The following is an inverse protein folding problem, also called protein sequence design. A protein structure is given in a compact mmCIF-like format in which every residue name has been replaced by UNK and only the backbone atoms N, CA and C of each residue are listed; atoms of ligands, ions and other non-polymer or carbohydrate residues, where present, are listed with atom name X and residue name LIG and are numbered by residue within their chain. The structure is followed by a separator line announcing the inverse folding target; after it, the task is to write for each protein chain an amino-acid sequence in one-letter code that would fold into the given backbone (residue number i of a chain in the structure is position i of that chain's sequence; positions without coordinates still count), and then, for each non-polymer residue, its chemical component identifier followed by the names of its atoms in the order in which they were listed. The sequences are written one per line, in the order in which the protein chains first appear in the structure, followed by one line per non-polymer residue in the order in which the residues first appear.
data_IF_604575802697
#
_entry.id   IF_604575802697
#
_cell.length_a   1.000
_cell.length_b   1.000
_cell.length_c   1.000
_cell.angle_alpha   90.00
_cell.angle_beta   90.00
_cell.angle_gamma   90.00
#
_symmetry.space_group_name_H-M   'P 1'
#
loop_
_entity.id
_entity.type
_entity.pdbx_description
1 polymer ?
#
# COMPACT_ATOMS: atom_id res chain seq x y z
N UNK A 1 28.40 -5.84 8.04
CA UNK A 1 28.00 -4.29 6.96
C UNK A 1 27.43 -4.85 5.84
N UNK A 2 28.48 -5.04 4.48
CA UNK A 2 28.12 -5.77 3.45
C UNK A 2 27.47 -5.92 2.87
N UNK A 3 26.89 -7.70 3.79
CA UNK A 3 26.19 -8.78 3.87
C UNK A 3 25.11 -8.22 3.57
N UNK A 4 24.63 -7.46 5.33
CA UNK A 4 22.99 -6.67 5.30
C UNK A 4 22.85 -5.80 4.14
N UNK A 5 24.10 -5.06 2.99
CA UNK A 5 23.72 -4.08 2.28
C UNK A 5 23.48 -4.67 1.03
N UNK A 6 23.99 -6.12 0.72
CA UNK A 6 23.91 -6.86 -0.49
C UNK A 6 22.85 -7.87 -0.39
N UNK A 7 22.54 -7.97 0.84
CA UNK A 7 21.07 -9.06 1.26
C UNK A 7 19.51 -7.69 1.11
N UNK A 8 19.81 -6.31 1.21
CA UNK A 8 19.19 -5.27 0.95
C UNK A 8 19.21 -4.97 -0.42
N UNK A 9 20.09 -4.51 -1.52
CA UNK A 9 19.69 -4.64 -2.58
C UNK A 9 19.52 -5.98 -3.18
N UNK A 10 19.59 -7.32 -2.54
CA UNK A 10 18.62 -8.83 -3.41
C UNK A 10 17.46 -8.54 -3.22
N UNK A 11 16.94 -8.21 -1.60
CA UNK A 11 15.18 -8.43 -1.20
C UNK A 11 14.75 -7.32 -2.11
N UNK A 12 15.23 -6.20 -2.39
CA UNK A 12 14.46 -5.36 -2.74
C UNK A 12 14.38 -5.76 -4.41
N UNK A 13 15.00 -6.50 -4.82
CA UNK A 13 14.82 -6.97 -6.34
C UNK A 13 14.29 -8.53 -6.83
N UNK A 14 13.81 -9.63 -5.64
CA UNK A 14 13.68 -10.61 -5.52
C UNK A 14 12.57 -11.70 -4.67
N UNK A 15 11.70 -10.01 -4.46
CA UNK A 15 10.24 -10.87 -4.01
C UNK A 15 9.24 -11.59 -4.97
N UNK A 16 9.25 -12.46 -4.77
CA UNK A 16 8.09 -13.54 -5.38
C UNK A 16 8.18 -14.41 -3.71
N UNK A 17 7.07 -14.81 -3.45
CA UNK A 17 6.47 -15.17 -1.83
C UNK A 17 6.44 -16.53 -2.05
N UNK A 18 7.33 -17.17 -0.72
CA UNK A 18 6.83 -18.49 -0.31
C UNK A 18 7.25 -18.71 1.02
N UNK A 19 7.01 -19.66 2.15
CA UNK A 19 6.32 -19.48 3.60
C UNK A 19 7.17 -20.99 3.72
N UNK A 20 6.78 -20.97 5.43
CA UNK A 20 7.07 -20.51 6.70
C UNK A 20 8.31 -21.31 7.70
N UNK A 21 8.27 -20.67 8.88
CA UNK A 21 8.31 -20.61 10.17
C UNK A 21 8.72 -19.54 11.38
N UNK A 22 8.94 -19.49 12.68
CA UNK A 22 7.61 -20.32 13.69
C UNK A 22 7.64 -19.35 15.11
N UNK A 23 6.70 -19.49 15.60
CA UNK A 23 6.34 -18.89 16.70
C UNK A 23 7.14 -17.80 17.64
N UNK A 24 6.44 -16.59 18.41
CA UNK A 24 5.37 -16.37 18.73
C UNK A 24 5.51 -14.55 19.60
N UNK A 25 4.69 -14.43 20.27
CA UNK A 25 3.38 -13.71 20.22
C UNK A 25 3.48 -12.47 21.00
N UNK A 26 2.83 -11.47 20.18
CA UNK A 26 1.64 -10.41 21.29
C UNK A 26 2.41 -8.71 21.49
N UNK A 27 2.57 -7.89 21.09
CA UNK A 27 1.69 -6.76 21.52
C UNK A 27 1.34 -5.36 20.67
N UNK A 28 -0.05 -5.08 20.71
CA UNK A 28 -0.46 -4.08 20.27
C UNK A 28 -0.03 -2.72 21.47
N UNK A 29 0.67 -1.81 20.89
CA UNK A 29 0.96 -0.92 21.85
C UNK A 29 1.18 0.83 20.86
N UNK A 30 1.07 1.39 21.75
CA UNK A 30 0.77 3.13 20.75
C UNK A 30 2.41 3.53 20.32
N UNK A 31 2.07 4.33 19.41
CA UNK A 31 3.19 4.51 18.32
C UNK A 31 3.96 5.73 19.19
N UNK A 32 5.30 5.33 19.50
CA UNK A 32 6.42 5.88 20.05
C UNK A 32 6.63 6.75 18.81
N UNK A 33 6.58 8.05 18.77
CA UNK A 33 7.50 8.62 17.99
C UNK A 33 8.99 7.99 16.94
N UNK A 34 9.27 7.87 17.59
CA UNK A 34 10.91 7.31 17.54
C UNK A 34 10.23 5.93 16.39
N UNK A 35 9.41 5.41 16.29
CA UNK A 35 8.78 4.26 15.28
C UNK A 35 8.66 4.71 13.96
N UNK A 36 7.64 5.96 14.12
CA UNK A 36 7.39 6.56 12.66
C UNK A 36 8.76 6.44 11.89
N UNK A 37 9.84 7.14 12.99
CA UNK A 37 10.91 7.77 12.05
C UNK A 37 12.05 6.66 12.17
N UNK A 38 11.64 5.78 12.54
CA UNK A 38 12.61 4.94 12.74
C UNK A 38 13.42 3.86 11.59
N UNK A 39 12.34 3.53 10.56
CA UNK A 39 12.92 3.42 9.28
C UNK A 39 14.07 4.16 9.14
N UNK A 40 13.36 4.98 8.21
CA UNK A 40 14.27 6.91 8.30
C UNK A 40 15.51 6.79 8.48
N UNK A 41 15.91 6.76 10.16
CA UNK A 41 16.73 7.05 11.11
C UNK A 41 17.67 6.00 10.71
N UNK A 42 17.50 4.79 10.82
CA UNK A 42 18.15 3.49 10.61
C UNK A 42 18.91 3.47 9.03
N UNK A 43 18.40 3.84 8.12
CA UNK A 43 18.46 3.93 6.86
C UNK A 43 19.60 5.08 6.45
N UNK A 44 19.10 5.97 7.08
CA UNK A 44 20.18 7.60 7.23
C UNK A 44 21.31 7.03 7.76
N UNK A 45 21.78 6.31 9.11
CA UNK A 45 22.84 5.50 9.58
C UNK A 45 24.08 4.87 8.98
N UNK A 46 22.84 3.47 8.13
CA UNK A 46 23.36 2.63 7.92
C UNK A 46 23.98 3.54 6.31
N UNK A 47 23.22 4.01 5.30
CA UNK A 47 23.78 5.65 4.37
C UNK A 47 25.36 6.25 4.62
N UNK A 48 25.40 6.87 6.00
CA UNK A 48 26.62 7.88 6.38
C UNK A 48 27.78 6.40 6.64
N UNK A 49 27.36 5.41 7.23
CA UNK A 49 28.55 4.08 7.26
C UNK A 49 28.77 3.98 6.16
N UNK A 50 27.96 3.25 4.52
CA UNK A 50 28.59 3.38 3.39
C UNK A 50 29.16 3.77 3.04
N UNK A 51 29.08 5.49 2.99
CA UNK A 51 29.48 6.33 2.73
C UNK A 51 31.44 6.30 3.33
N UNK A 52 31.71 6.72 4.43
CA UNK A 52 32.57 6.14 5.49
C UNK A 52 33.26 5.60 4.91
N UNK A 53 32.73 4.12 4.77
CA UNK A 53 33.70 3.28 3.72
C UNK A 53 34.05 3.66 2.66
N UNK A 54 33.31 3.85 1.67
CA UNK A 54 33.81 4.36 0.63
C UNK A 54 34.74 5.13 0.67
N UNK A 55 35.00 6.46 1.39
CA UNK A 55 36.02 7.21 1.34
C UNK A 55 36.93 6.77 1.87
N UNK A 56 36.93 5.52 2.90
CA UNK A 56 38.30 4.67 3.15
C UNK A 56 39.23 3.54 2.37
N UNK A 57 38.32 3.15 1.07
CA UNK A 57 38.48 2.21 0.36
C UNK A 57 38.79 2.70 -1.33
N UNK A 58 37.89 3.92 -1.94
CA UNK A 58 38.06 4.70 -3.19
C UNK A 58 39.66 4.66 -3.17
N UNK A 59 40.36 5.66 -2.65
CA UNK A 59 41.78 5.16 -2.89
C UNK A 59 42.80 4.46 -2.57
N UNK A 60 42.00 3.23 -2.30
CA UNK A 60 42.83 1.68 -2.61
C UNK A 60 42.75 0.99 -3.55
N UNK A 61 41.35 1.63 -4.49
CA UNK A 61 41.56 1.06 -5.67
C UNK A 61 42.55 1.14 -6.54
N UNK A 62 43.19 0.36 -7.16
CA UNK A 62 44.52 0.24 -7.78
C UNK A 62 45.77 -0.28 -7.13
N UNK A 63 45.48 -0.53 -5.77
CA UNK A 63 46.38 -1.21 -4.63
C UNK A 63 45.67 -3.15 -4.60
N UNK A 64 47.29 -3.56 -4.07
CA UNK A 64 46.86 -4.92 -3.48
C UNK A 64 46.10 -5.34 -2.44
N UNK A 65 45.47 -4.05 -2.51
CA UNK A 65 44.30 -4.26 -0.93
C UNK A 65 42.75 -3.23 -1.09
N UNK A 66 42.83 -3.52 -2.89
CA UNK A 66 41.34 -3.27 -3.07
C UNK A 66 40.19 -4.31 -2.73
N UNK A 67 39.47 -3.98 -2.50
CA UNK A 67 37.91 -4.50 -2.49
C UNK A 67 36.60 -4.05 -3.27
N UNK A 68 37.09 -3.97 -4.84
CA UNK A 68 36.24 -3.97 -5.17
C UNK A 68 34.60 -4.59 -5.13
N UNK A 69 34.66 -5.36 -4.76
CA UNK A 69 32.75 -5.94 -4.27
C UNK A 69 32.33 -5.40 -3.06
N UNK A 70 33.19 -4.96 -2.51
CA UNK A 70 32.85 -4.09 -0.79
C UNK A 70 32.43 -2.79 -1.64
N UNK A 71 33.40 -1.84 -2.12
CA UNK A 71 33.37 -0.96 -2.89
C UNK A 71 31.94 -0.79 -3.60
N UNK A 72 31.64 -1.28 -4.79
CA UNK A 72 30.55 -1.71 -5.53
C UNK A 72 29.39 -1.63 -4.66
N UNK A 73 29.44 -2.46 -3.67
CA UNK A 73 28.44 -3.07 -3.09
C UNK A 73 27.88 -1.44 -2.32
N UNK A 74 28.76 -0.61 -1.20
CA UNK A 74 28.94 0.42 -0.90
C UNK A 74 28.02 1.68 -1.75
N UNK A 75 28.78 1.63 -2.69
CA UNK A 75 27.95 2.70 -3.93
C UNK A 75 26.53 2.62 -4.37
N UNK A 76 26.09 1.58 -4.45
CA UNK A 76 24.76 0.74 -5.19
C UNK A 76 24.36 1.35 -3.89
N UNK A 77 24.40 0.78 -2.37
CA UNK A 77 23.81 1.13 -1.30
C UNK A 77 23.09 2.82 -0.44
N UNK A 78 24.48 3.13 -0.92
CA UNK A 78 24.49 4.94 -1.00
C UNK A 78 23.53 5.80 -1.69
N UNK A 79 23.80 5.17 -3.18
CA UNK A 79 22.30 5.12 -4.07
C UNK A 79 21.10 4.71 -3.52
N UNK A 80 20.73 3.77 -3.06
CA UNK A 80 19.47 3.40 -3.04
C UNK A 80 19.26 4.29 -1.74
N UNK A 81 19.80 4.40 -0.62
CA UNK A 81 19.45 5.26 0.41
C UNK A 81 19.68 6.93 -0.19
N UNK A 82 20.20 7.37 -0.78
CA UNK A 82 19.82 8.75 -1.09
C UNK A 82 18.51 8.85 -2.15
N UNK A 83 18.24 8.04 -3.08
CA UNK A 83 17.04 7.89 -3.22
C UNK A 83 16.02 8.02 -2.72
N UNK A 84 15.92 6.54 -1.60
CA UNK A 84 14.99 6.15 -0.79
C UNK A 84 14.75 7.71 0.35
N UNK A 85 15.41 8.36 1.04
CA UNK A 85 15.66 9.64 1.76
C UNK A 85 15.18 10.80 0.79
N UNK A 86 15.24 10.92 -0.53
CA UNK A 86 14.94 11.91 -1.30
C UNK A 86 13.12 11.73 -1.64
N UNK A 87 12.88 10.46 -2.21
CA UNK A 87 11.74 10.08 -2.08
C UNK A 87 10.94 10.34 -0.60
N UNK A 88 11.15 10.19 0.24
CA UNK A 88 10.54 10.18 1.86
C UNK A 88 10.63 11.41 2.06
N UNK A 89 11.58 12.78 1.95
CA UNK A 89 11.36 13.90 1.85
C UNK A 89 10.66 14.64 0.64
N UNK A 90 10.76 13.96 -0.32
CA UNK A 90 9.48 15.21 -1.67
C UNK A 90 10.86 15.62 -2.61
N UNK A 91 11.96 15.46 -2.17
CA UNK A 91 12.98 16.08 -2.75
C UNK A 91 12.80 15.26 -4.45
N UNK A 92 12.35 14.07 -4.12
CA UNK A 92 12.16 13.65 -5.76
C UNK A 92 11.25 12.84 -5.91
N UNK A 93 10.24 12.69 -6.45
CA UNK A 93 9.64 12.31 -6.56
C UNK A 93 9.74 10.88 -7.98
N UNK A 94 9.05 9.70 -7.54
CA UNK A 94 9.55 8.29 -8.23
C UNK A 94 9.11 8.95 -10.07
N UNK A 95 9.81 8.40 -11.09
CA UNK A 95 9.45 8.01 -12.54
C UNK A 95 8.33 7.88 -12.93
N UNK A 96 6.98 7.95 -12.09
CA UNK A 96 6.33 7.33 -12.94
C UNK A 96 5.55 7.68 -14.31
N UNK A 97 6.19 9.08 -14.62
CA UNK A 97 5.56 9.78 -15.97
C UNK A 97 4.27 9.97 -15.88
N UNK A 98 3.46 10.86 -16.09
CA UNK A 98 1.99 11.34 -16.11
C UNK A 98 1.08 10.36 -16.00
N UNK A 99 0.47 10.14 -15.50
CA UNK A 99 -0.73 9.06 -15.33
C UNK A 99 -1.82 9.06 -16.06
N UNK A 100 -1.93 8.38 -17.37
CA UNK A 100 -2.68 8.78 -18.65
C UNK A 100 -4.02 8.80 -18.64
N UNK A 101 -4.64 8.70 -16.74
CA UNK A 101 -6.26 8.53 -16.58
C UNK A 101 -6.30 9.72 -15.30
N UNK A 102 -6.76 10.97 -15.35
CA UNK A 102 -6.91 10.91 -14.02
C UNK A 102 -8.73 10.71 -13.17
N UNK A 103 -8.49 10.12 -11.80
CA UNK A 103 -9.32 9.86 -11.46
C UNK A 103 -9.96 11.18 -10.43
N UNK A 104 -9.58 12.35 -10.64
CA UNK A 104 -10.43 13.39 -9.86
C UNK A 104 -11.37 13.79 -10.54
N UNK A 105 -12.63 13.67 -9.30
CA UNK A 105 -14.26 14.13 -9.17
C UNK A 105 -14.73 12.44 -9.66
N UNK A 106 -13.97 11.38 -9.50
CA UNK A 106 -14.76 9.99 -9.65
C UNK A 106 -14.90 10.00 -7.80
N UNK A 107 -16.41 10.10 -7.57
CA UNK A 107 -17.33 9.41 -6.87
C UNK A 107 -17.60 8.26 -6.54
N UNK A 108 -17.07 7.16 -5.40
CA UNK A 108 -17.51 5.75 -5.88
C UNK A 108 -17.94 5.14 -4.28
N UNK A 109 -18.55 3.63 -4.41
CA UNK A 109 -18.72 3.31 -3.05
C UNK A 109 -17.70 2.28 -3.33
N UNK A 110 -16.96 1.98 -1.94
CA UNK A 110 -16.07 1.09 -1.80
C UNK A 110 -16.84 0.18 -0.35
N UNK A 111 -16.75 -1.19 -0.88
CA UNK A 111 -17.24 -2.15 0.57
C UNK A 111 -16.24 -3.15 0.88
N UNK A 112 -15.47 -2.40 1.97
CA UNK A 112 -14.22 -3.74 2.57
C UNK A 112 -15.16 -4.57 3.44
N UNK A 113 -14.33 -5.88 3.34
CA UNK A 113 -14.70 -6.93 3.93
C UNK A 113 -13.53 -7.42 4.83
N UNK A 114 -13.39 -6.93 5.90
CA UNK A 114 -12.32 -7.38 6.84
C UNK A 114 -12.47 -8.60 7.52
N UNK A 115 -11.69 -9.38 7.67
CA UNK A 115 -11.55 -10.97 7.83
C UNK A 115 -10.62 -11.63 7.85
N UNK A 116 -10.40 -13.09 8.03
CA UNK A 116 -9.31 -13.75 7.76
C UNK A 116 -9.26 -14.27 6.24
N UNK A 117 -8.13 -14.20 5.79
CA UNK A 117 -8.16 -14.73 4.50
C UNK A 117 -7.22 -15.64 4.91
N UNK A 118 -7.11 -16.78 3.12
CA UNK A 118 -6.59 -18.46 3.77
C UNK A 118 -5.02 -17.78 2.88
N UNK A 119 -4.16 -18.52 3.70
CA UNK A 119 -2.89 -18.46 2.83
C UNK A 119 -1.83 -17.10 4.07
N UNK A 120 -2.29 -16.01 4.28
CA UNK A 120 -2.14 -15.00 4.56
C UNK A 120 -1.14 -15.23 6.05
N UNK A 121 -0.20 -14.03 6.07
CA UNK A 121 0.68 -13.68 7.35
C UNK A 121 -0.05 -13.23 8.71
N UNK A 122 -1.44 -13.18 8.20
CA UNK A 122 -1.97 -12.90 9.98
C UNK A 122 -2.29 -13.89 10.97
N UNK A 123 -2.42 -13.36 12.48
CA UNK A 123 -2.12 -13.88 13.48
C UNK A 123 -3.02 -15.25 13.13
N UNK A 124 -2.66 -16.26 13.87
CA UNK A 124 -3.90 -17.26 13.86
C UNK A 124 -5.46 -17.04 14.64
N UNK A 125 -5.07 -16.55 15.72
CA UNK A 125 -5.74 -15.90 16.62
C UNK A 125 -7.11 -14.90 15.75
N UNK A 126 -6.37 -13.97 14.74
CA UNK A 126 -7.43 -12.93 14.55
C UNK A 126 -8.17 -13.33 13.88
N UNK A 127 -9.65 -12.67 14.01
CA UNK A 127 -10.14 -13.38 12.92
C UNK A 127 -10.51 -14.94 12.57
N UNK A 128 -10.14 -15.45 13.96
CA UNK A 128 -10.36 -17.08 13.79
C UNK A 128 -11.95 -17.67 14.23
N UNK A 129 -13.23 -16.71 14.40
CA UNK A 129 -14.28 -17.29 13.81
C UNK A 129 -14.71 -17.41 12.30
N UNK A 130 -14.38 -16.75 11.66
CA UNK A 130 -14.46 -16.92 10.55
C UNK A 130 -15.22 -15.54 10.39
N UNK A 131 -15.76 -14.73 11.13
CA UNK A 131 -16.44 -13.39 11.21
C UNK A 131 -15.50 -12.14 10.00
N UNK A 132 -17.05 -11.73 9.31
CA UNK A 132 -16.32 -10.75 8.77
C UNK A 132 -16.68 -9.16 8.86
N UNK A 133 -16.01 -8.15 8.81
CA UNK A 133 -16.22 -7.51 9.06
C UNK A 133 -16.61 -6.06 7.57
N UNK A 134 -17.84 -5.97 7.52
CA UNK A 134 -18.18 -5.07 6.29
C UNK A 134 -18.47 -3.85 6.89
N UNK A 135 -17.64 -3.03 5.86
CA UNK A 135 -17.73 -1.94 5.89
C UNK A 135 -17.78 -0.69 4.42
N UNK A 136 -18.83 -0.87 4.32
CA UNK A 136 -19.77 0.43 3.07
C UNK A 136 -18.74 1.82 3.70
N UNK A 137 -18.39 2.56 2.57
CA UNK A 137 -17.39 3.69 2.81
C UNK A 137 -17.92 4.74 1.30
N UNK A 138 -18.34 5.53 1.42
CA UNK A 138 -18.01 6.75 0.20
C UNK A 138 -16.70 7.35 0.28
N UNK A 139 -17.01 7.21 -1.01
CA UNK A 139 -15.57 7.78 -1.31
C UNK A 139 -15.25 8.62 -2.48
N UNK A 140 -14.62 10.05 -2.82
CA UNK A 140 -13.95 10.56 -3.84
C UNK A 140 -12.71 11.02 -3.87
N UNK A 141 -12.50 10.48 -5.39
CA UNK A 141 -10.99 11.06 -5.66
C UNK A 141 -10.54 12.41 -6.16
N UNK A 142 -10.20 12.99 -5.41
CA UNK A 142 -9.87 14.94 -5.74
C UNK A 142 -8.42 14.87 -6.90
N UNK A 143 -8.17 15.73 -7.17
CA UNK A 143 -6.77 16.74 -7.66
C UNK A 143 -6.15 17.47 -6.77
N UNK A 144 -6.64 17.54 -5.70
CA UNK A 144 -5.71 18.22 -4.79
C UNK A 144 -4.54 17.63 -3.99
N UNK A 145 -3.81 17.91 -4.21
CA UNK A 145 -2.35 17.89 -3.25
C UNK A 145 -2.60 17.14 -1.77
N UNK A 146 -1.82 15.88 -1.32
CA UNK A 146 -1.54 15.55 -0.19
C UNK A 146 -0.65 15.77 0.28
N UNK A 147 0.17 16.71 1.52
CA UNK A 147 1.35 16.15 2.17
C UNK A 147 1.56 15.28 3.32
N UNK A 148 2.04 14.11 2.93
CA UNK A 148 1.84 12.62 4.18
C UNK A 148 3.18 13.38 5.09
N UNK A 149 3.76 14.06 4.80
CA UNK A 149 4.70 14.87 5.82
C UNK A 149 6.26 13.83 5.63
N UNK A 150 7.01 13.88 6.77
CA UNK A 150 7.97 12.87 6.58
C UNK A 150 8.24 12.21 7.79
N UNK A 151 8.65 10.73 7.45
CA UNK A 151 8.64 10.19 6.05
C UNK A 151 7.61 10.49 5.19
N UNK A 152 7.40 10.13 3.76
CA UNK A 152 6.44 10.16 3.01
C UNK A 152 6.54 8.59 2.83
N UNK A 153 5.17 8.10 2.00
CA UNK A 153 4.62 6.64 1.80
C UNK A 153 5.21 5.95 0.95
N UNK A 154 6.26 5.44 1.21
CA UNK A 154 6.80 4.61 0.28
C UNK A 154 5.88 3.47 -0.54
N UNK A 155 4.62 3.06 -0.29
CA UNK A 155 3.59 2.46 -0.37
C UNK A 155 2.78 3.22 -1.76
N UNK A 156 2.81 4.49 -2.15
CA UNK A 156 2.69 5.63 -2.95
C UNK A 156 3.96 6.20 -3.65
N UNK A 157 3.98 7.75 -3.60
CA UNK A 157 4.94 8.13 -4.34
C UNK A 157 5.75 8.92 -3.39
N UNK A 158 6.09 8.67 -2.16
CA UNK A 158 6.89 9.09 -0.89
C UNK A 158 5.62 10.21 -0.49
N UNK A 159 6.66 11.46 -0.61
CA UNK A 159 5.77 12.61 0.68
C UNK A 159 4.49 13.01 0.03
N UNK A 160 4.45 13.37 -1.07
CA UNK A 160 3.59 13.63 -2.00
C UNK A 160 2.51 12.81 -2.90
N UNK A 161 1.43 12.81 -2.58
CA UNK A 161 0.12 11.71 -3.42
C UNK A 161 -1.03 12.79 -3.61
N UNK A 162 -2.31 12.90 -4.12
CA UNK A 162 -3.04 13.33 -4.39
C UNK A 162 -4.29 12.71 -3.35
N UNK A 163 -5.51 13.67 -2.71
CA UNK A 163 -6.29 13.42 -1.88
C UNK A 163 -7.48 12.70 -1.96
N UNK A 164 -7.99 11.73 -1.30
CA UNK A 164 -9.13 10.72 -1.04
C UNK A 164 -9.62 11.19 -0.12
N UNK A 165 -10.86 11.81 -0.61
CA UNK A 165 -12.09 12.28 0.57
C UNK A 165 -12.98 11.03 0.87
N UNK A 166 -13.11 10.78 1.69
CA UNK A 166 -14.15 9.90 2.79
C UNK A 166 -14.18 9.98 4.13
N UNK A 167 -15.36 10.44 4.81
CA UNK A 167 -15.81 10.81 6.32
C UNK A 167 -15.70 9.46 6.84
N UNK A 168 -16.19 8.25 6.59
CA UNK A 168 -16.29 7.11 7.02
C UNK A 168 -17.75 6.40 6.63
N UNK A 169 -17.98 5.41 7.55
CA UNK A 169 -18.81 4.97 7.23
C UNK A 169 -20.02 3.97 8.35
N UNK A 170 -21.06 3.19 8.36
CA UNK A 170 -20.99 2.41 9.13
C UNK A 170 -21.47 0.69 8.78
N UNK A 171 -21.54 0.25 9.77
CA UNK A 171 -22.50 -1.07 10.24
C UNK A 171 -23.15 -1.48 10.59
N UNK A 172 -24.77 -2.57 11.29
CA UNK A 172 -24.88 -3.09 11.96
C UNK A 172 -24.25 -4.35 13.03
N UNK A 173 -24.28 -3.33 14.05
CA UNK A 173 -23.83 -4.59 15.34
C UNK A 173 -24.60 -4.87 16.29
N UNK A 174 -24.22 -5.69 16.96
CA UNK A 174 -25.55 -6.63 17.98
C UNK A 174 -26.27 -5.65 18.90
N UNK A 175 -25.72 -4.12 19.45
CA UNK A 175 -26.12 -3.27 20.10
C UNK A 175 -27.13 -2.07 18.85
N UNK A 176 -26.78 -2.35 17.36
CA UNK A 176 -27.56 -1.60 17.00
C UNK A 176 -26.41 -1.37 15.98
N UNK A 177 -26.47 0.19 15.11
CA UNK A 177 -25.30 0.37 14.29
C UNK A 177 -24.22 1.22 14.41
N UNK A 178 -23.30 0.85 14.42
CA UNK A 178 -21.96 1.38 14.65
C UNK A 178 -21.11 2.30 13.70
N UNK A 179 -21.09 3.41 13.80
CA UNK A 179 -20.02 4.28 12.75
C UNK A 179 -18.93 4.00 13.15
N UNK A 180 -17.97 4.49 11.80
CA UNK A 180 -16.90 4.05 11.87
C UNK A 180 -16.05 5.29 11.15
N UNK A 181 -15.54 6.24 12.22
CA UNK A 181 -14.57 7.35 11.39
C UNK A 181 -13.36 7.38 10.47
N UNK A 182 -13.48 8.10 9.42
CA UNK A 182 -12.04 8.04 8.41
C UNK A 182 -11.81 9.38 8.54
N UNK A 183 -10.78 9.85 8.24
CA UNK A 183 -10.10 11.02 8.14
C UNK A 183 -9.56 11.21 6.63
N UNK A 184 -10.14 10.61 5.51
CA UNK A 184 -10.27 10.88 4.55
C UNK A 184 -8.60 9.56 4.15
N UNK A 185 -7.74 9.87 3.14
CA UNK A 185 -6.91 9.27 2.68
C UNK A 185 -5.90 10.12 1.40
N UNK A 186 -4.90 9.22 0.84
CA UNK A 186 -4.74 9.74 -0.32
C UNK A 186 -4.76 8.37 -1.54
N UNK A 187 -4.07 8.86 -2.43
CA UNK A 187 -3.84 8.25 -3.30
C UNK A 187 -2.72 8.57 -4.76
N UNK A 188 -2.36 7.35 -5.26
CA UNK A 188 -1.39 7.61 -6.43
C UNK A 188 -1.94 6.35 -7.66
N UNK A 189 -1.45 6.68 -8.76
CA UNK A 189 -1.76 6.54 -9.85
C UNK A 189 -0.17 6.35 -10.60
N UNK A 190 0.47 5.03 -11.17
CA UNK A 190 1.84 5.31 -12.16
C UNK A 190 1.58 3.41 -12.91
N UNK A 191 2.30 3.93 -14.57
CA UNK A 191 1.79 3.11 -15.53
C UNK A 191 3.00 1.68 -15.08
N UNK A 192 2.89 0.23 -15.04
CA UNK A 192 3.33 -1.04 -14.89
C UNK A 192 4.25 -1.26 -15.43
N UNK A 193 4.70 -0.67 -16.79
CA UNK A 193 5.64 -1.11 -17.86
C UNK A 193 4.94 -1.50 -18.86
N UNK A 194 3.67 -2.17 -18.33
CA UNK A 194 2.37 -2.82 -19.52
C UNK A 194 1.43 -1.68 -20.16
N UNK A 195 1.05 -2.29 -21.86
CA UNK A 195 0.55 -0.97 -22.25
C UNK A 195 -0.70 -1.28 -22.06
N UNK A 196 -1.12 0.21 -21.36
CA UNK A 196 -2.88 0.94 -21.20
C UNK A 196 -2.91 0.22 -19.61
N UNK A 197 -1.77 -0.31 -18.82
CA UNK A 197 -2.37 -0.62 -17.16
C UNK A 197 -1.33 0.46 -16.32
N UNK A 198 -1.98 0.84 -15.48
CA UNK A 198 -1.75 1.64 -14.28
C UNK A 198 -1.98 0.75 -13.22
N UNK A 199 -1.15 0.72 -12.33
CA UNK A 199 -1.23 -0.15 -10.57
C UNK A 199 -1.64 1.38 -9.89
N UNK A 200 -3.10 1.67 -9.54
CA UNK A 200 -3.76 2.40 -8.84
C UNK A 200 -3.20 2.10 -7.22
N UNK A 201 -2.81 3.22 -6.43
CA UNK A 201 -2.59 2.62 -5.16
C UNK A 201 -3.27 3.71 -4.02
N UNK A 202 -4.09 3.76 -2.63
CA UNK A 202 -4.25 4.58 -2.06
C UNK A 202 -4.24 3.72 -0.82
N UNK A 203 -4.59 4.91 0.12
CA UNK A 203 -4.99 4.45 1.68
C UNK A 203 -6.32 5.48 2.21
N UNK A 204 -6.67 4.94 2.93
CA UNK A 204 -7.72 5.48 4.14
C UNK A 204 -6.81 5.30 5.68
N UNK A 205 -7.47 6.53 6.47
CA UNK A 205 -6.75 6.33 7.50
C UNK A 205 -7.90 6.75 8.52
N UNK A 206 -7.95 5.53 9.49
CA UNK A 206 -9.22 4.89 10.35
C UNK A 206 -8.55 5.50 11.85
N UNK A 207 -8.24 6.78 13.01
CA UNK A 207 -8.14 7.86 13.32
C UNK A 207 -8.03 6.29 15.07
N UNK A 208 -9.91 6.05 14.92
CA UNK A 208 -10.09 4.85 15.70
C UNK A 208 -9.63 3.62 16.00
N UNK A 209 -9.87 2.77 14.08
CA UNK A 209 -10.17 1.91 13.81
C UNK A 209 -11.10 1.45 13.89
N UNK A 210 -11.94 0.10 13.97
CA UNK A 210 -13.38 -0.33 14.18
C UNK A 210 -13.06 -1.88 14.78
N UNK A 211 -13.99 -2.39 15.36
CA UNK A 211 -14.28 -3.91 16.24
C UNK A 211 -15.26 -4.93 15.88
N UNK A 212 -15.51 -5.98 15.38
CA UNK A 212 -16.81 -6.63 15.36
C UNK A 212 -16.82 -7.99 15.52
N UNK A 213 -17.00 -8.60 16.58
CA UNK A 213 -16.70 -10.10 17.09
C UNK A 213 -15.22 -9.93 17.11
N UNK A 214 -14.72 -10.93 16.76
CA UNK A 214 -13.16 -11.12 16.94
C UNK A 214 -12.21 -10.54 15.48
N UNK A 215 -13.07 -9.94 15.01
CA UNK A 215 -12.36 -9.17 13.70
C UNK A 215 -12.16 -7.72 14.07
N UNK A 216 -10.80 -6.77 13.90
CA UNK A 216 -10.65 -5.85 13.88
C UNK A 216 -10.03 -5.07 12.88
N UNK A 217 -10.20 -3.63 12.70
CA UNK A 217 -9.43 -2.61 11.31
C UNK A 217 -8.59 -1.94 12.45
N UNK A 218 -7.18 -2.39 12.98
CA UNK A 218 -6.74 -1.13 13.95
C UNK A 218 -6.73 -0.31 13.11
N UNK A 219 -6.60 0.62 14.37
CA UNK A 219 -5.94 2.43 14.80
C UNK A 219 -5.01 2.32 13.53
N UNK A 220 -5.06 3.71 12.02
CA UNK A 220 -3.92 3.75 11.30
C UNK A 220 -4.44 3.20 10.09
N UNK A 221 -3.62 3.29 9.29
CA UNK A 221 -3.53 3.36 7.66
C UNK A 221 -4.14 1.78 7.63
N UNK A 222 -5.12 1.72 6.06
CA UNK A 222 -5.37 0.61 5.55
C UNK A 222 -4.90 0.99 4.12
N UNK A 223 -4.14 -0.06 3.44
CA UNK A 223 -4.23 0.11 2.29
C UNK A 223 -4.77 -0.59 1.31
N UNK A 224 -5.38 -0.48 -0.37
CA UNK A 224 -5.74 -0.50 -1.21
C UNK A 224 -4.75 -0.42 -2.24
N UNK A 225 -5.21 -1.90 -3.10
CA UNK A 225 -4.22 -1.39 -4.54
C UNK A 225 -5.40 -2.56 -5.47
N UNK A 226 -5.25 -1.23 -6.61
CA UNK A 226 -6.16 -2.04 -8.27
C UNK A 226 -5.30 -1.29 -8.82
N UNK A 227 -5.91 -2.25 -10.33
CA UNK A 227 -5.55 -1.55 -11.72
C UNK A 227 -6.23 -0.63 -12.13
N UNK A 228 -5.59 0.66 -13.08
CA UNK A 228 -6.22 1.28 -14.10
C UNK A 228 -6.02 0.53 -15.04
N UNK A 229 -7.28 0.50 -16.08
CA UNK A 229 -6.73 -0.03 -17.49
C UNK A 229 -8.19 0.95 -18.32
N UNK A 230 -6.86 1.88 -19.24
CA UNK A 230 -7.44 2.35 -20.60
C UNK A 230 -8.35 1.73 -21.67
N UNK A 231 -8.12 2.63 -22.57
CA UNK A 231 -9.68 1.89 -23.63
C UNK A 231 -9.02 0.91 -24.62
N UNK A 232 -7.68 0.93 -24.84
CA UNK A 232 -7.10 0.26 -25.59
C UNK A 232 -6.97 -1.23 -24.91
N UNK A 233 -7.05 -1.22 -23.39
CA UNK A 233 -6.30 -2.12 -22.66
C UNK A 233 -7.18 -3.89 -22.52
N UNK A 234 -8.82 -3.62 -23.26
CA UNK A 234 -9.71 -4.54 -22.33
C UNK A 234 -9.71 -5.83 -23.57
N UNK A 235 -8.78 -5.75 -24.73
CA UNK A 235 -8.81 -6.72 -25.88
C UNK A 235 -7.65 -7.39 -24.63
N UNK A 236 -6.81 -6.79 -24.63
CA UNK A 236 -5.13 -6.84 -24.01
C UNK A 236 -5.57 -7.38 -22.84
N UNK A 237 -6.21 -8.07 -22.09
CA UNK A 237 -5.94 -8.98 -20.75
C UNK A 237 -6.79 -9.66 -20.05
N UNK A 238 -7.69 -9.91 -21.01
CA UNK A 238 -8.86 -10.89 -20.84
C UNK A 238 -9.74 -11.38 -19.34
N UNK A 239 -10.25 -10.21 -18.72
CA UNK A 239 -10.92 -9.66 -17.75
C UNK A 239 -12.37 -9.62 -17.60
N UNK A 240 -12.72 -10.36 -16.86
CA UNK A 240 -14.10 -10.61 -17.60
C UNK A 240 -14.81 -9.07 -16.97
N UNK A 241 -15.77 -8.46 -18.48
CA UNK A 241 -17.08 -7.27 -17.26
C UNK A 241 -17.26 -7.52 -16.07
N UNK A 242 -17.39 -8.90 -15.49
CA UNK A 242 -18.07 -8.92 -13.89
C UNK A 242 -17.30 -8.29 -13.17
N UNK A 243 -15.40 -8.13 -13.53
CA UNK A 243 -14.58 -7.58 -12.44
C UNK A 243 -14.20 -6.07 -12.88
N UNK A 244 -15.00 -5.14 -14.18
CA UNK A 244 -14.39 -4.02 -14.46
C UNK A 244 -15.47 -3.33 -13.70
N UNK A 245 -14.79 -2.01 -13.50
CA UNK A 245 -15.70 -0.90 -12.96
C UNK A 245 -15.71 0.10 -13.90
N UNK A 246 -16.98 -0.12 -14.65
CA UNK A 246 -16.48 1.67 -15.61
C UNK A 246 -16.98 3.04 -15.06
N UNK A 247 -16.17 3.57 -14.64
CA UNK A 247 -15.99 4.96 -14.24
C UNK A 247 -16.27 6.07 -15.22
N UNK A 248 -16.78 7.12 -14.54
CA UNK A 248 -17.04 8.66 -16.11
C UNK A 248 -15.60 8.39 -16.62
N UNK A 249 -16.25 9.13 -17.94
CA UNK A 249 -15.03 9.27 -19.14
C UNK A 249 -14.49 7.96 -19.36
N UNK A 250 -14.90 6.98 -18.93
CA UNK A 250 -14.57 5.41 -20.30
C UNK A 250 -13.48 4.91 -19.18
N UNK A 251 -13.12 5.62 -18.04
CA UNK A 251 -11.84 4.67 -17.08
C UNK A 251 -12.47 3.44 -16.93
N UNK A 252 -11.97 2.82 -16.36
CA UNK A 252 -11.52 1.02 -16.21
C UNK A 252 -10.81 0.32 -15.39
N UNK A 253 -11.06 0.06 -13.98
CA UNK A 253 -10.99 -0.10 -12.77
C UNK A 253 -11.23 -1.79 -12.56
N UNK A 254 -9.97 -2.25 -11.83
CA UNK A 254 -10.86 -2.98 -10.93
C UNK A 254 -11.62 -2.99 -10.13
N UNK A 255 -13.28 -3.99 -10.34
CA UNK A 255 -13.54 -3.67 -9.23
C UNK A 255 -13.86 -4.39 -7.50
N UNK A 256 -12.60 -5.26 -7.63
CA UNK A 256 -12.22 -5.51 -6.39
C UNK A 256 -10.94 -5.82 -6.17
N UNK A 257 -10.48 -5.82 -4.73
CA UNK A 257 -9.18 -6.48 -4.62
C UNK A 257 -8.41 -6.53 -3.14
N UNK A 258 -6.98 -6.74 -2.93
CA UNK A 258 -6.59 -6.66 -1.30
C UNK A 258 -6.90 -5.74 -0.29
N UNK A 259 -7.10 -5.45 0.78
CA UNK A 259 -6.80 -4.58 2.22
C UNK A 259 -5.35 -4.83 2.46
N UNK A 260 -4.93 -4.15 2.74
CA UNK A 260 -3.57 -4.25 3.70
C UNK A 260 -2.84 -3.55 4.60
N UNK A 261 -2.56 -4.10 5.33
CA UNK A 261 -1.83 -2.74 6.98
C UNK A 261 -0.86 -2.69 7.13
N UNK A 262 0.56 -1.97 7.34
CA UNK A 262 1.75 -1.85 7.33
C UNK A 262 2.06 -2.95 8.33
N UNK A 263 2.84 -3.66 8.95
CA UNK A 263 3.28 -4.04 10.37
C UNK A 263 4.74 -3.99 10.66
N UNK A 264 5.54 -2.96 10.78
CA UNK A 264 6.88 -2.78 10.90
C UNK A 264 7.57 -3.74 12.07
N UNK A 265 8.69 -3.97 12.49
CA UNK A 265 9.02 -4.03 13.89
C UNK A 265 10.67 -4.13 13.98
N UNK A 266 11.38 -4.61 14.58
CA UNK A 266 12.56 -4.38 14.88
C UNK A 266 13.24 -5.49 13.70
N UNK A 267 13.01 -6.52 13.66
CA UNK A 267 13.01 -7.50 12.30
C UNK A 267 13.21 -6.97 11.16
N UNK A 268 12.82 -5.86 10.46
CA UNK A 268 12.99 -5.11 9.68
C UNK A 268 12.93 -4.01 9.92
N UNK A 269 13.58 -3.88 10.95
CA UNK A 269 14.45 -2.31 11.46
C UNK A 269 13.41 -1.21 10.79
N UNK A 270 12.12 -1.16 11.50
CA UNK A 270 11.16 -0.38 11.26
C UNK A 270 10.63 0.60 9.96
N UNK A 271 10.71 -0.37 9.00
CA UNK A 271 10.61 -0.52 7.70
C UNK A 271 11.77 0.14 6.90
N UNK A 272 13.26 0.12 7.39
CA UNK A 272 14.73 -0.13 6.80
C UNK A 272 14.96 -1.16 6.04
N UNK A 273 14.66 -2.36 5.80
CA UNK A 273 14.87 -2.97 5.33
C UNK A 273 13.26 -3.44 4.35
N UNK A 274 12.18 -2.70 3.86
CA UNK A 274 11.47 -2.49 3.55
C UNK A 274 10.18 -3.24 3.92
N UNK A 275 8.98 -2.84 4.17
CA UNK A 275 7.71 -2.67 4.45
C UNK A 275 7.15 -4.30 4.62
N UNK A 276 6.49 -4.31 6.12
CA UNK A 276 5.56 -5.73 6.35
C UNK A 276 3.96 -5.60 5.51
N UNK A 277 3.89 -6.00 4.69
CA UNK A 277 1.86 -5.86 4.14
C UNK A 277 1.85 -6.86 5.01
N UNK A 278 0.33 -6.99 5.66
CA UNK A 278 -0.20 -7.88 6.31
C UNK A 278 -1.77 -7.59 5.25
N UNK A 279 -2.34 -8.94 4.96
CA UNK A 279 -3.49 -9.16 4.02
C UNK A 279 -4.82 -8.94 5.02
N UNK A 280 -5.26 -7.89 5.14
CA UNK A 280 -6.44 -6.90 6.32
C UNK A 280 -8.00 -8.20 5.44
N UNK A 281 -7.84 -8.56 4.51
CA UNK A 281 -9.28 -8.87 3.92
C UNK A 281 -9.22 -8.08 2.02
N UNK A 282 -10.47 -8.45 1.43
CA UNK A 282 -11.03 -7.73 0.36
C UNK A 282 -11.69 -6.18 0.06
N UNK A 283 -11.47 -5.76 -0.50
CA UNK A 283 -12.77 -5.00 -0.95
C UNK A 283 -13.44 -4.95 -2.33
N UNK A 284 -14.52 -4.46 -2.53
CA UNK A 284 -15.49 -4.26 -3.73
C UNK A 284 -15.61 -3.20 -3.94
N UNK A 285 -15.71 -2.51 -5.40
CA UNK A 285 -16.29 -1.22 -5.92
C UNK A 285 -17.67 -0.92 -6.31
N UNK A 286 -18.68 -0.37 -6.34
CA UNK A 286 -20.04 -0.32 -6.16
C UNK A 286 -20.43 1.09 -6.65
N UNK A 287 -21.69 1.54 -7.40
CA UNK A 287 -22.15 2.40 -7.63
C UNK A 287 -21.75 3.17 -9.69
N UNK A 288 -20.94 2.10 -10.07
CA UNK A 288 -20.58 2.69 -11.64
C UNK A 288 -21.80 2.04 -12.50
N UNK A 289 -21.68 2.23 -13.61
CA UNK A 289 -22.40 2.06 -14.44
C UNK A 289 -22.94 0.36 -14.55
N UNK A 290 -22.23 -0.64 -14.43
CA UNK A 290 -22.56 -1.92 -14.40
C UNK A 290 -23.57 -2.25 -12.93
N UNK A 291 -23.04 -1.20 -12.23
CA UNK A 291 -24.10 -1.27 -10.67
C UNK A 291 -25.75 -1.09 -11.36
N UNK A 292 -25.79 -0.08 -12.09
CA UNK A 292 -27.13 1.13 -12.57
C UNK A 292 -27.88 -0.20 -13.49
N UNK A 293 -26.88 -0.99 -14.04
CA UNK A 293 -27.45 -2.21 -14.81
C UNK A 293 -28.48 -2.99 -14.07
N UNK A 294 -27.40 -3.74 -13.35
CA UNK A 294 -27.58 -5.01 -12.21
C UNK A 294 -28.83 -4.39 -11.46
N UNK A 295 -29.13 -3.23 -10.64
CA UNK A 295 -30.04 -3.02 -10.05
C UNK A 295 -31.29 -2.66 -10.44
N UNK A 296 -30.96 -2.35 -12.10
CA UNK A 296 -32.82 -2.25 -12.91
C UNK A 296 -32.72 -3.45 -13.02
N UNK A 297 -31.91 -4.09 -13.62
CA UNK A 297 -32.39 -6.36 -13.98
C UNK A 297 -32.79 -6.49 -12.51
N UNK A 298 -32.54 -5.97 -11.40
CA UNK A 298 -32.84 -6.71 -10.55
C UNK A 298 -34.43 -6.06 -9.76
N UNK A 299 -34.77 -4.92 -10.68
CA UNK A 299 -35.95 -4.30 -10.19
C UNK A 299 -37.03 -4.78 -11.24
N UNK A 300 -36.82 -5.07 -12.11
CA UNK A 300 -37.54 -5.88 -13.01
C UNK A 300 -37.93 -7.61 -13.06
N UNK A 301 -36.79 -8.07 -12.20
CA UNK A 301 -36.88 -9.53 -11.52
C UNK A 301 -38.31 -10.05 -10.64
N UNK A 302 -38.81 -8.68 -9.60
CA UNK A 302 -39.64 -8.74 -9.07
C UNK A 302 -41.06 -8.71 -9.42
N UNK A 303 -41.99 -9.62 -10.17
CA UNK A 303 -43.45 -9.32 -10.65
C UNK A 303 -44.01 -9.34 -9.05
N UNK A 304 -45.22 -8.48 -9.10
CA UNK A 304 -46.03 -8.48 -8.27
C UNK A 304 -46.58 -10.18 -7.81
#
# INVERSE_FOLDING_TARGET
MRIVAAYLLCATHAFAPSTPSLRAPTALHAENPIRKYGGSVVLGLLGIQSIRDLILEVPKLGSDQADYFGTAIDVAFTAFVATQLATQSGVAQPDGGEPSADLAGLDFKITMSVGRESGTWMDKSWAASGARLLLPLQCSFTGDELDLGFPGEEALAGRYCRRLDCEGGSFVGPGGTVTVACDGGGWWAAPTGRPGEQSLRFFLDFPAGAERNDVSIPPGRVFFSSALLNGDADDAYDVPASEIYEARGGLKLLNSGGLTIKKNTLLNLWGALGDVNLILGRYSLSGGKTAEAAERTASEASPE
#
